data_IF_927457086400
#
_entry.id   IF_927457086400
#
_cell.length_a   1.000
_cell.length_b   1.000
_cell.length_c   1.000
_cell.angle_alpha   90.00
_cell.angle_beta   90.00
_cell.angle_gamma   90.00
#
_symmetry.space_group_name_H-M   'P 1'
#
loop_
_entity.id
_entity.type
_entity.pdbx_description
1 polymer ?
#
# COMPACT_ATOMS: atom_id res chain seq x y z
N UNK A 1 0.79 -11.38 -12.23
CA UNK A 1 1.86 -10.71 -12.00
C UNK A 1 2.08 -9.71 -10.65
N UNK A 2 3.14 -9.74 -10.04
CA UNK A 2 3.36 -9.11 -9.03
C UNK A 2 3.18 -7.79 -9.32
N UNK A 3 2.44 -6.22 -8.61
CA UNK A 3 2.57 -5.35 -8.58
C UNK A 3 2.32 -4.78 -7.03
N UNK A 4 2.65 -3.05 -6.82
CA UNK A 4 2.56 -2.55 -5.78
C UNK A 4 1.12 -2.34 -5.64
N UNK A 5 0.72 -2.03 -4.32
CA UNK A 5 -0.35 -1.62 -3.56
C UNK A 5 -0.83 -1.17 -2.56
N UNK A 6 -1.11 -0.45 -2.32
CA UNK A 6 -1.59 0.58 -0.92
C UNK A 6 -2.64 0.31 -0.30
N UNK A 7 -2.24 0.06 0.88
CA UNK A 7 -3.94 -0.22 1.67
C UNK A 7 -3.74 0.02 3.59
N UNK A 8 -4.76 -0.21 4.16
CA UNK A 8 -4.41 0.61 5.35
C UNK A 8 -5.74 -0.67 6.18
N UNK A 9 -6.57 -1.14 5.40
CA UNK A 9 -7.33 -2.30 6.26
C UNK A 9 -6.78 -3.59 6.39
N UNK A 10 -7.13 -4.52 7.00
CA UNK A 10 -7.03 -5.76 7.39
C UNK A 10 -8.50 -6.63 7.29
N UNK A 11 -8.17 -8.13 6.87
CA UNK A 11 -9.52 -8.67 7.48
C UNK A 11 -9.33 -9.70 8.01
N UNK A 12 -9.87 -10.26 8.76
CA UNK A 12 -9.60 -12.01 9.87
C UNK A 12 -9.16 -11.33 11.05
N UNK A 13 -9.03 -12.12 11.88
CA UNK A 13 -8.71 -12.13 13.40
C UNK A 13 -6.88 -12.20 13.53
N UNK A 14 -6.55 -11.28 14.61
CA UNK A 14 -5.14 -11.53 14.79
C UNK A 14 -4.16 -10.63 13.48
N UNK A 15 -3.77 -10.67 12.46
CA UNK A 15 -2.97 -10.09 11.64
C UNK A 15 -3.90 -9.71 10.32
N UNK A 16 -4.79 -10.34 9.95
CA UNK A 16 -5.34 -10.63 8.32
C UNK A 16 -5.35 -10.41 7.39
N UNK A 17 -5.90 -10.97 6.56
CA UNK A 17 -5.34 -10.61 4.78
C UNK A 17 -5.71 -9.00 4.16
N UNK A 18 -4.58 -8.80 3.86
CA UNK A 18 -4.44 -6.98 3.32
C UNK A 18 -6.24 -7.12 2.25
N UNK A 19 -6.45 -5.93 2.61
CA UNK A 19 -7.89 -5.59 2.50
C UNK A 19 -8.20 -4.18 1.74
N UNK A 20 -9.20 -3.97 1.13
CA UNK A 20 -9.20 -2.92 -0.62
C UNK A 20 -7.59 -2.82 -1.09
N UNK A 21 -6.95 -3.03 -1.77
CA UNK A 21 -6.03 -2.92 -2.35
C UNK A 21 -6.26 -1.78 -3.09
N UNK A 22 -5.06 -0.80 -3.26
CA UNK A 22 -4.66 0.44 -3.96
C UNK A 22 -3.78 0.43 -4.59
N UNK A 23 -3.81 0.10 -6.52
CA UNK A 23 -2.79 -0.34 -7.03
C UNK A 23 -2.12 1.02 -6.56
N UNK A 24 -0.32 0.83 -7.01
CA UNK A 24 0.56 1.98 -6.93
C UNK A 24 1.39 1.54 -8.15
N UNK A 25 2.06 2.88 -8.52
CA UNK A 25 3.20 2.18 -9.42
C UNK A 25 4.27 1.87 -9.03
N UNK A 26 5.31 1.52 -9.66
CA UNK A 26 6.69 1.14 -9.19
C UNK A 26 7.64 2.17 -8.52
N UNK A 27 7.27 3.51 -9.51
CA UNK A 27 7.68 4.49 -9.31
C UNK A 27 7.63 5.42 -7.93
N UNK A 28 6.22 5.64 -7.56
CA UNK A 28 5.77 5.83 -6.62
C UNK A 28 6.21 4.82 -5.07
N UNK A 29 5.70 3.64 -5.61
CA UNK A 29 6.33 2.67 -5.21
C UNK A 29 7.47 2.78 -4.13
N UNK A 30 8.68 3.08 -5.11
CA UNK A 30 10.02 3.51 -4.93
C UNK A 30 9.85 4.39 -3.81
N UNK A 31 9.74 5.64 -3.94
CA UNK A 31 9.44 6.93 -3.35
C UNK A 31 8.92 6.69 -1.89
N UNK A 32 7.81 6.07 -1.60
CA UNK A 32 7.34 5.20 -0.15
C UNK A 32 8.03 4.75 0.18
N UNK A 33 8.72 3.65 0.03
CA UNK A 33 9.70 2.81 0.53
C UNK A 33 10.82 3.65 1.14
N UNK A 34 11.38 4.55 0.25
CA UNK A 34 12.45 4.97 0.45
C UNK A 34 12.42 6.18 1.43
N UNK A 35 10.95 6.50 1.67
CA UNK A 35 10.93 7.94 2.18
C UNK A 35 10.70 7.05 4.17
N UNK A 36 10.05 5.70 4.01
CA UNK A 36 9.82 4.90 4.97
C UNK A 36 11.06 3.71 5.75
N UNK A 37 12.05 3.77 4.97
CA UNK A 37 13.40 3.08 4.77
C UNK A 37 12.88 1.59 4.75
N UNK A 38 12.17 1.55 3.75
CA UNK A 38 11.71 -0.06 3.98
C UNK A 38 12.28 -0.44 2.71
N UNK A 39 12.54 -2.29 2.51
CA UNK A 39 12.80 -2.53 1.58
C UNK A 39 11.93 -3.46 0.55
N UNK A 40 12.13 -3.88 -0.56
CA UNK A 40 11.21 -4.68 -1.31
C UNK A 40 10.80 -5.92 -0.52
N UNK A 41 11.75 -6.60 0.57
CA UNK A 41 11.48 -7.85 1.14
C UNK A 41 10.46 -7.58 1.81
N UNK A 42 10.76 -6.44 2.84
CA UNK A 42 9.55 -6.57 3.75
C UNK A 42 7.95 -5.59 2.94
N UNK A 43 7.91 -5.57 1.75
CA UNK A 43 6.95 -4.85 1.25
C UNK A 43 6.33 -6.14 0.61
N UNK A 44 6.88 -7.07 0.13
CA UNK A 44 6.08 -8.71 0.09
C UNK A 44 5.70 -9.47 1.09
N UNK A 45 6.03 -8.92 2.39
CA UNK A 45 5.49 -9.92 4.00
C UNK A 45 3.96 -9.04 4.23
N UNK A 46 3.29 -9.96 4.06
CA UNK A 46 1.95 -9.97 5.05
C UNK A 46 2.14 -9.46 6.29
N UNK A 47 3.13 -10.19 6.94
CA UNK A 47 3.47 -10.18 8.55
C UNK A 47 4.89 -9.76 8.86
N UNK A 48 5.43 -8.90 9.22
CA UNK A 48 4.57 -7.73 10.04
C UNK A 48 4.42 -6.99 8.48
N UNK A 49 3.19 -5.81 8.14
CA UNK A 49 3.41 -5.31 6.82
C UNK A 49 4.18 -4.10 6.76
N UNK A 50 4.22 -3.97 5.63
CA UNK A 50 5.48 -2.67 5.57
C UNK A 50 4.57 -1.25 5.37
N UNK A 51 4.55 -0.44 6.90
CA UNK A 51 3.88 0.66 7.09
C UNK A 51 4.86 1.67 6.27
N UNK A 52 4.57 2.78 5.51
CA UNK A 52 5.56 4.04 4.85
C UNK A 52 5.12 5.00 5.70
N UNK A 53 3.67 5.34 6.25
CA UNK A 53 3.17 6.34 7.05
C UNK A 53 2.34 6.15 8.31
N UNK A 54 2.06 7.20 9.06
CA UNK A 54 0.93 7.09 10.28
C UNK A 54 -0.22 8.38 9.99
N UNK A 55 -1.22 7.62 10.66
CA UNK A 55 -2.20 8.54 10.83
C UNK A 55 -1.67 9.73 11.05
N UNK A 56 -2.25 10.83 10.34
CA UNK A 56 -1.81 12.38 10.38
C UNK A 56 -0.53 13.06 9.53
N UNK A 57 0.20 11.83 8.99
CA UNK A 57 1.24 12.39 8.50
C UNK A 57 0.69 12.69 6.77
N UNK A 58 2.03 13.25 5.98
CA UNK A 58 1.11 14.58 4.73
C UNK A 58 1.23 12.85 4.22
N UNK A 59 2.20 11.64 3.84
CA UNK A 59 1.51 10.93 3.19
C UNK A 59 0.65 9.90 3.49
N UNK A 60 0.22 9.60 4.04
CA UNK A 60 -1.15 9.35 4.86
C UNK A 60 -2.12 9.82 4.17
N UNK A 61 -2.55 10.98 4.14
CA UNK A 61 -3.33 12.55 3.26
C UNK A 61 -3.11 11.75 1.90
N UNK A 62 -1.80 11.90 1.56
CA UNK A 62 -1.70 11.75 -0.22
C UNK A 62 -2.08 10.68 -0.71
N UNK A 63 -2.14 9.77 0.09
CA UNK A 63 -2.32 8.13 -0.53
C UNK A 63 -4.05 7.89 -0.23
N UNK A 64 -4.58 9.18 0.32
CA UNK A 64 -6.02 8.72 0.49
C UNK A 64 -6.44 7.80 1.78
N UNK A 65 -5.78 8.04 2.84
CA UNK A 65 -5.65 7.22 4.20
C UNK A 65 -5.35 6.28 4.35
N UNK A 66 -3.86 5.77 3.18
CA UNK A 66 -3.02 4.22 3.39
C UNK A 66 -2.15 4.45 4.00
N UNK A 67 -1.45 3.60 4.46
CA UNK A 67 -0.79 3.42 5.13
C UNK A 67 0.62 2.24 5.41
N UNK A 68 -0.29 1.35 4.57
CA UNK A 68 0.48 0.33 3.87
C UNK A 68 1.02 0.03 2.69
N UNK A 69 1.84 -0.93 2.54
CA UNK A 69 2.53 -1.21 1.28
C UNK A 69 2.91 -2.83 1.39
N UNK A 70 2.13 -3.12 -0.26
CA UNK A 70 1.82 -4.92 -0.15
C UNK A 70 2.85 -4.99 -1.30
N UNK A 71 3.74 -5.66 -1.96
CA UNK A 71 4.20 -6.05 -3.37
C UNK A 71 3.20 -7.74 -3.75
N UNK A 72 2.70 -8.22 -4.06
CA UNK A 72 2.19 -9.30 -4.74
C UNK A 72 1.41 -9.11 -5.65
N UNK A 73 0.45 -10.04 -5.48
CA UNK A 73 -0.69 -10.28 -5.91
C UNK A 73 -2.83 -9.79 -5.93
N UNK A 74 -3.33 -9.04 -6.49
CA UNK A 74 -4.55 -8.35 -5.52
C UNK A 74 -5.13 -9.66 -5.07
N UNK A 75 -5.15 -10.36 -6.11
CA UNK A 75 -6.29 -11.94 -5.73
C UNK A 75 -5.75 -11.92 -4.49
N UNK A 76 -4.99 -11.89 -3.76
CA UNK A 76 -4.16 -12.63 -2.48
C UNK A 76 -5.14 -11.71 -1.60
N UNK A 77 -5.80 -10.68 -2.00
CA UNK A 77 -6.35 -9.52 -1.14
C UNK A 77 -8.15 -9.60 -0.88
N UNK A 78 -8.29 -9.34 0.87
CA UNK A 78 -9.64 -8.97 0.64
C UNK A 78 -10.57 -7.97 0.02
N UNK A 79 -11.50 -8.17 -0.13
CA UNK A 79 -12.35 -6.73 -0.52
C UNK A 79 -11.98 -6.11 -1.70
N UNK A 80 -11.60 -6.72 -2.60
CA UNK A 80 -11.23 -5.83 -4.11
C UNK A 80 -12.04 -5.42 -4.98
N UNK A 81 -11.63 -3.98 -4.43
CA UNK A 81 -12.46 -3.11 -5.51
C UNK A 81 -12.18 -3.10 -7.02
N UNK A 82 -12.31 -3.09 -8.10
CA UNK A 82 -12.23 -3.92 -9.32
C UNK A 82 -11.82 -2.32 -9.98
N UNK A 83 -11.97 -1.04 -9.51
CA UNK A 83 -12.22 0.71 -9.90
C UNK A 83 -10.62 0.49 -9.14
N UNK A 84 -10.08 0.15 -8.16
CA UNK A 84 -9.65 0.92 -7.02
C UNK A 84 -7.97 -0.16 -7.87
N UNK A 85 -8.11 -1.02 -8.27
CA UNK A 85 -6.81 -1.96 -8.64
C UNK A 85 -6.69 -1.58 -10.24
N UNK A 86 -7.54 -1.38 -10.88
CA UNK A 86 -7.42 -0.74 -12.51
C UNK A 86 -6.98 0.20 -12.93
N UNK A 87 -6.57 1.45 -11.62
CA UNK A 87 -6.09 2.86 -11.99
C UNK A 87 -4.56 2.69 -10.69
N UNK A 88 -3.76 3.30 -11.36
CA UNK A 88 -2.68 3.53 -10.24
C UNK A 88 -3.55 4.61 -8.94
N UNK A 89 -3.26 4.59 -7.94
CA UNK A 89 -2.65 5.88 -7.31
C UNK A 89 -1.94 6.81 -7.60
N UNK A 90 -2.49 8.53 -7.58
CA UNK A 90 -1.85 9.72 -8.12
C UNK A 90 -1.46 10.15 -6.77
N UNK A 91 -0.47 10.02 -6.47
CA UNK A 91 0.14 11.18 -5.39
C UNK A 91 1.00 12.31 -6.11
N UNK A 92 0.58 13.38 -5.37
CA UNK A 92 1.10 14.81 -5.12
C UNK A 92 2.25 14.59 -4.68
N UNK A 93 3.62 14.28 -5.29
CA UNK A 93 4.80 14.29 -4.48
C UNK A 93 5.40 16.22 -4.08
N UNK A 94 4.65 16.75 -4.66
CA UNK A 94 4.92 18.47 -5.03
C UNK A 94 4.33 19.13 -3.62
N UNK A 95 3.55 18.45 -2.88
CA UNK A 95 2.71 18.63 -1.80
C UNK A 95 3.04 17.59 -0.57
N UNK A 96 3.77 16.85 -0.73
CA UNK A 96 4.04 15.11 0.33
C UNK A 96 5.67 15.99 1.35
#
# INVERSE_FOLDING_TARGET
MSQYFAHNSYCGWTYGTPSDPKLVTAEDATKLMQAAGLSSSQASLILPPAQYAEVGDVLFEATGGNRFIFFGNYTECADVNPSKVASPLVIDWAAT
#
